data_IF_450382840324
#
_entry.id   IF_450382840324
#
_cell.length_a   1.000
_cell.length_b   1.000
_cell.length_c   1.000
_cell.angle_alpha   90.00
_cell.angle_beta   90.00
_cell.angle_gamma   90.00
#
_symmetry.space_group_name_H-M   'P 1'
#
loop_
_entity.id
_entity.type
_entity.pdbx_description
1 polymer ?
#
# COMPACT_ATOMS: atom_id res chain seq x y z
N UNK A 1 -7.91 21.86 2.40
CA UNK A 1 -7.11 22.61 1.63
C UNK A 1 -5.54 22.45 1.67
N UNK A 2 -5.15 22.24 0.68
CA UNK A 2 -3.36 21.59 0.28
C UNK A 2 -3.01 23.25 0.22
N UNK A 3 -1.78 22.91 0.35
CA UNK A 3 -0.45 24.67 0.70
C UNK A 3 -0.63 24.80 -0.27
N UNK A 4 -0.52 26.43 -0.70
CA UNK A 4 -0.99 27.41 -2.05
C UNK A 4 0.49 27.08 -2.80
N UNK A 5 1.34 26.43 -2.44
CA UNK A 5 2.91 25.85 -3.36
C UNK A 5 2.40 24.62 -3.78
N UNK A 6 1.47 23.88 -3.55
CA UNK A 6 1.04 22.73 -4.02
C UNK A 6 0.52 22.71 -5.65
N UNK A 7 0.54 22.28 -6.37
CA UNK A 7 -0.49 22.94 -8.00
C UNK A 7 -0.72 21.24 -8.24
N UNK A 8 -1.84 21.27 -8.89
CA UNK A 8 -2.48 19.96 -9.85
C UNK A 8 -1.71 20.04 -11.15
N UNK A 9 -1.58 18.71 -11.46
CA UNK A 9 -1.21 18.53 -13.03
C UNK A 9 -2.49 17.79 -13.23
N UNK A 10 -2.42 18.07 -14.88
CA UNK A 10 -3.49 17.13 -15.75
C UNK A 10 -3.10 15.91 -15.43
N UNK A 11 -4.80 15.07 -15.50
CA UNK A 11 -5.12 13.65 -15.50
C UNK A 11 -3.84 13.04 -16.06
N UNK A 12 -2.82 12.29 -15.46
CA UNK A 12 -1.85 11.03 -16.43
C UNK A 12 -0.55 11.94 -16.45
N UNK A 13 -0.40 13.46 -15.62
CA UNK A 13 0.83 14.06 -15.90
C UNK A 13 1.35 14.30 -14.30
N UNK A 14 2.50 13.10 -14.55
CA UNK A 14 3.36 12.98 -13.06
C UNK A 14 4.51 14.17 -13.04
N UNK A 15 5.29 14.29 -12.09
CA UNK A 15 6.39 15.04 -12.25
C UNK A 15 7.78 14.69 -12.94
N UNK A 16 7.80 13.27 -12.73
CA UNK A 16 8.50 12.08 -13.52
C UNK A 16 7.47 11.67 -15.09
N UNK A 17 8.86 11.47 -15.95
CA UNK A 17 8.27 10.94 -17.24
C UNK A 17 7.72 9.72 -17.11
N UNK A 18 6.78 8.91 -17.77
CA UNK A 18 7.08 7.52 -17.39
C UNK A 18 6.27 7.18 -18.96
N UNK A 19 6.37 5.68 -19.27
CA UNK A 19 5.59 5.50 -20.66
C UNK A 19 5.08 4.08 -20.85
N UNK A 20 3.18 4.29 -20.85
CA UNK A 20 2.77 3.04 -20.94
C UNK A 20 2.83 1.80 -21.47
N UNK A 21 3.61 2.38 -22.68
CA UNK A 21 4.04 1.77 -23.89
C UNK A 21 5.17 0.77 -23.14
N UNK A 22 6.01 1.12 -22.82
CA UNK A 22 7.09 0.36 -21.80
C UNK A 22 6.41 -0.46 -20.69
N UNK A 23 5.69 0.31 -19.95
CA UNK A 23 5.14 -0.53 -18.67
C UNK A 23 4.32 -1.98 -19.38
N UNK A 24 4.45 -3.18 -17.93
CA UNK A 24 4.32 -4.49 -17.85
C UNK A 24 3.64 -4.49 -16.45
N UNK A 25 2.38 -5.68 -16.73
CA UNK A 25 1.74 -5.97 -15.73
C UNK A 25 2.82 -6.54 -14.71
N UNK A 26 3.17 -6.08 -13.67
CA UNK A 26 4.25 -6.26 -12.63
C UNK A 26 3.73 -7.61 -11.30
N UNK A 27 5.20 -8.34 -11.55
CA UNK A 27 4.89 -9.51 -11.08
C UNK A 27 5.11 -9.27 -9.02
N UNK A 28 4.07 -9.73 -8.35
CA UNK A 28 4.64 -9.37 -7.03
C UNK A 28 5.78 -10.43 -6.50
N UNK A 29 5.81 -11.88 -7.25
CA UNK A 29 7.48 -12.79 -7.12
C UNK A 29 8.42 -12.12 -7.00
N UNK A 30 8.78 -11.25 -8.12
CA UNK A 30 9.85 -10.58 -8.34
C UNK A 30 10.49 -9.27 -7.09
N UNK A 31 9.52 -9.32 -6.47
CA UNK A 31 9.25 -8.43 -5.12
C UNK A 31 10.73 -9.29 -4.39
N UNK A 32 11.44 -8.49 -3.63
CA UNK A 32 11.75 -9.17 -2.17
C UNK A 32 11.13 -9.74 -1.12
N UNK A 33 9.82 -9.47 -1.67
CA UNK A 33 8.76 -9.79 -0.51
C UNK A 33 8.16 -11.28 -1.32
N UNK A 34 8.70 -11.35 -2.59
CA UNK A 34 8.12 -12.47 -3.19
C UNK A 34 8.35 -13.97 -2.27
N UNK A 35 7.22 -14.48 -1.89
CA UNK A 35 7.58 -16.05 -0.99
C UNK A 35 7.57 -15.80 0.49
N UNK A 36 7.84 -14.81 0.89
CA UNK A 36 7.95 -14.75 2.53
C UNK A 36 7.19 -13.99 3.18
N UNK A 37 6.10 -14.17 3.24
CA UNK A 37 4.95 -14.28 3.94
C UNK A 37 4.15 -15.46 4.43
N UNK A 38 4.98 -16.89 3.66
CA UNK A 38 4.54 -17.87 4.09
C UNK A 38 4.66 -18.57 5.63
N UNK A 39 4.07 -18.66 5.92
CA UNK A 39 3.59 -19.81 7.61
C UNK A 39 4.42 -19.25 8.53
N UNK A 40 6.12 -19.59 8.10
CA UNK A 40 6.98 -19.12 9.04
C UNK A 40 7.67 -17.86 10.34
N UNK A 41 6.35 -16.76 9.44
CA UNK A 41 7.01 -15.45 9.98
C UNK A 41 7.50 -14.59 8.62
N UNK A 42 7.58 -13.50 8.68
CA UNK A 42 8.18 -12.48 7.54
C UNK A 42 9.45 -12.64 6.96
N UNK A 43 9.87 -13.16 6.20
CA UNK A 43 10.99 -13.60 5.40
C UNK A 43 11.96 -14.48 6.15
N UNK A 44 10.94 -15.68 6.77
CA UNK A 44 12.06 -17.10 7.17
C UNK A 44 11.57 -18.40 6.24
N UNK A 45 10.29 -17.92 5.51
CA UNK A 45 10.63 -18.49 4.79
C UNK A 45 11.33 -19.22 3.69
N UNK A 46 12.06 -20.14 3.22
CA UNK A 46 12.92 -20.32 2.88
C UNK A 46 13.17 -20.15 1.15
N UNK A 47 11.90 -20.19 0.60
CA UNK A 47 11.24 -20.12 -0.85
C UNK A 47 11.32 -18.21 -0.85
N UNK A 48 11.51 -17.69 0.42
CA UNK A 48 11.09 -16.24 -0.23
C UNK A 48 12.28 -16.09 -1.12
N UNK A 49 12.03 -15.16 -2.08
CA UNK A 49 12.84 -14.57 -3.45
C UNK A 49 14.22 -13.69 -2.09
N UNK A 50 13.94 -12.54 -1.43
CA UNK A 50 15.00 -11.94 -0.46
C UNK A 50 16.06 -13.33 -0.08
N UNK A 51 15.65 -14.57 0.89
CA UNK A 51 16.62 -15.80 1.46
C UNK A 51 17.08 -16.10 -0.17
N UNK A 52 16.49 -16.47 -0.93
CA UNK A 52 17.06 -16.85 -2.39
C UNK A 52 18.09 -15.97 -3.55
N UNK A 53 17.91 -15.01 -3.08
CA UNK A 53 18.36 -13.77 -3.68
C UNK A 53 20.21 -14.02 -3.38
N UNK A 54 19.81 -13.98 -1.58
CA UNK A 54 21.16 -13.73 -1.00
C UNK A 54 21.86 -15.07 -0.53
N UNK A 55 20.90 -15.56 -0.22
CA UNK A 55 21.30 -17.44 0.04
C UNK A 55 20.73 -17.54 1.11
N UNK A 56 20.30 -19.08 1.27
CA UNK A 56 20.02 -19.13 2.82
C UNK A 56 20.85 -19.10 4.31
N UNK A 57 22.36 -19.71 3.75
CA UNK A 57 22.75 -19.54 5.10
C UNK A 57 22.99 -17.91 5.43
N UNK A 58 23.45 -17.10 5.01
CA UNK A 58 23.75 -15.91 4.76
C UNK A 58 22.45 -14.91 5.42
N UNK A 59 20.88 -15.58 4.83
CA UNK A 59 19.92 -15.19 5.08
C UNK A 59 19.83 -15.55 6.51
N UNK A 60 19.73 -16.75 6.89
CA UNK A 60 19.66 -17.30 8.09
C UNK A 60 20.30 -16.77 9.39
N UNK A 61 21.73 -16.11 9.03
CA UNK A 61 22.80 -15.59 10.20
C UNK A 61 21.89 -14.21 10.30
N UNK A 62 21.61 -13.73 9.44
CA UNK A 62 20.97 -12.28 9.49
C UNK A 62 19.71 -12.37 10.23
N UNK A 63 18.43 -13.42 10.08
CA UNK A 63 17.56 -13.74 11.41
C UNK A 63 18.38 -13.82 13.16
N UNK A 64 19.17 -14.78 12.52
CA UNK A 64 19.61 -15.55 13.94
C UNK A 64 20.57 -14.03 14.44
N UNK A 65 20.88 -13.56 14.31
CA UNK A 65 21.68 -12.15 14.34
C UNK A 65 20.85 -11.28 15.13
N UNK A 66 19.48 -10.78 14.69
CA UNK A 66 18.03 -10.47 14.55
C UNK A 66 17.66 -10.71 15.66
N UNK A 67 17.21 -11.72 15.99
CA UNK A 67 16.81 -12.67 16.67
C UNK A 67 17.32 -12.63 18.22
N UNK A 68 18.92 -13.01 18.33
CA UNK A 68 19.73 -12.65 19.25
C UNK A 68 19.47 -11.03 20.13
N UNK A 69 19.43 -10.24 19.07
CA UNK A 69 19.55 -8.88 19.11
C UNK A 69 18.05 -8.07 20.29
N UNK A 70 17.44 -8.89 19.81
CA UNK A 70 16.00 -8.49 20.57
C UNK A 70 16.13 -9.34 21.52
N UNK A 71 16.41 -10.35 22.20
CA UNK A 71 16.40 -11.04 23.54
C UNK A 71 17.81 -10.43 24.32
N UNK A 72 19.16 -10.45 23.51
CA UNK A 72 20.13 -9.61 24.34
C UNK A 72 19.95 -8.00 24.95
N UNK A 73 19.24 -7.50 24.21
CA UNK A 73 19.24 -6.25 24.29
C UNK A 73 17.70 -5.86 25.27
N UNK A 74 17.17 -6.71 25.21
CA UNK A 74 15.94 -6.60 26.29
C UNK A 74 16.25 -7.19 27.08
N UNK A 75 17.04 -8.19 27.67
CA UNK A 75 17.81 -8.52 29.07
C UNK A 75 18.88 -7.44 29.66
N UNK A 76 19.61 -6.70 28.81
CA UNK A 76 20.23 -4.91 29.34
C UNK A 76 19.70 -4.03 29.13
N UNK A 77 17.79 -4.20 29.37
CA UNK A 77 17.44 -3.09 29.25
C UNK A 77 18.25 -2.16 28.84
N UNK A 78 18.66 -2.46 27.60
CA UNK A 78 18.88 -0.98 26.66
C UNK A 78 17.65 -0.06 25.97
N UNK A 79 17.82 1.19 25.58
CA UNK A 79 16.79 2.23 25.39
C UNK A 79 16.34 1.78 24.29
N UNK A 80 15.07 1.63 23.76
CA UNK A 80 14.28 1.67 22.49
C UNK A 80 14.15 -0.04 22.27
N UNK A 81 14.82 -0.81 23.19
CA UNK A 81 14.21 -2.14 23.18
C UNK A 81 14.38 -2.88 24.31
N UNK A 82 13.82 -2.20 24.97
CA UNK A 82 13.52 -2.72 26.58
C UNK A 82 11.88 -3.28 26.87
N UNK A 83 11.79 -4.23 27.46
CA UNK A 83 10.83 -5.41 27.05
C UNK A 83 9.17 -4.65 26.96
N UNK A 84 9.38 -3.02 27.39
CA UNK A 84 7.95 -2.42 26.99
C UNK A 84 8.22 -1.88 25.67
N UNK A 85 9.45 -1.94 25.10
CA UNK A 85 9.26 -1.22 23.76
C UNK A 85 8.86 -2.36 22.43
N UNK A 86 9.20 -3.71 23.14
CA UNK A 86 9.34 -5.06 22.56
C UNK A 86 7.41 -5.43 23.00
N UNK A 87 6.85 -4.60 23.73
CA UNK A 87 5.69 -5.22 24.67
C UNK A 87 4.82 -4.30 23.17
N UNK A 88 4.75 -2.99 22.84
CA UNK A 88 4.46 -1.97 21.95
C UNK A 88 4.39 -2.94 20.55
N UNK A 89 5.80 -3.18 20.28
CA UNK A 89 5.84 -3.98 18.78
C UNK A 89 5.00 -5.21 18.63
N UNK A 90 4.91 -5.79 19.59
CA UNK A 90 3.62 -6.95 19.89
C UNK A 90 2.45 -6.68 19.47
N UNK A 91 2.52 -5.41 19.88
CA UNK A 91 0.77 -4.81 19.93
C UNK A 91 0.72 -4.20 18.92
N UNK A 92 1.74 -3.88 17.97
CA UNK A 92 1.15 -3.20 16.52
C UNK A 92 1.16 -4.59 15.63
N UNK A 93 0.73 -5.71 15.44
CA UNK A 93 0.52 -6.95 15.16
C UNK A 93 -0.44 -6.85 14.01
N UNK A 94 -0.70 -7.19 12.82
CA UNK A 94 -1.63 -7.53 11.91
C UNK A 94 -2.45 -8.94 12.67
N UNK A 95 -3.38 -8.10 12.52
CA UNK A 95 -4.97 -8.84 12.49
C UNK A 95 -5.36 -9.41 11.55
N UNK A 96 -6.71 -10.93 11.63
CA UNK A 96 -6.84 -11.92 11.06
C UNK A 96 -7.24 -11.06 9.29
N UNK A 97 -7.12 -11.77 8.32
CA UNK A 97 -7.57 -11.18 7.17
C UNK A 97 -9.06 -10.48 6.23
N UNK A 98 -8.64 -9.44 6.20
CA UNK A 98 -9.88 -9.10 5.45
C UNK A 98 -10.67 -9.76 4.38
N UNK A 99 -12.13 -9.60 3.99
CA UNK A 99 -12.28 -10.19 2.61
C UNK A 99 -11.95 -9.48 1.68
N UNK A 100 -11.50 -10.71 0.41
CA UNK A 100 -10.86 -9.73 -0.55
C UNK A 100 -12.15 -9.24 -1.18
N UNK A 101 -13.10 -9.96 -1.22
CA UNK A 101 -14.40 -9.00 -2.27
C UNK A 101 -15.28 -9.16 -1.52
N UNK A 102 -15.92 -7.93 -1.69
CA UNK A 102 -17.52 -7.37 -1.15
C UNK A 102 -18.87 -6.81 -1.91
N UNK A 103 -19.68 -7.76 -2.02
CA UNK A 103 -20.59 -7.26 -3.11
C UNK A 103 -21.56 -6.65 -1.61
N UNK A 104 -22.84 -5.82 -2.02
CA UNK A 104 -24.31 -5.77 -0.91
C UNK A 104 -24.26 -7.18 -0.40
N UNK A 105 -24.01 -6.82 0.90
CA UNK A 105 -24.36 -7.82 2.08
C UNK A 105 -25.36 -8.88 1.93
N UNK A 106 -24.67 -10.08 1.63
CA UNK A 106 -26.21 -11.25 1.70
C UNK A 106 -27.42 -10.87 2.50
N UNK A 107 -27.11 -9.92 3.34
CA UNK A 107 -28.18 -9.22 3.97
C UNK A 107 -29.40 -8.85 3.24
N UNK A 108 -30.54 -9.85 3.04
CA UNK A 108 -31.61 -9.73 2.39
C UNK A 108 -32.43 -8.09 2.52
N UNK A 109 -32.29 -7.68 3.90
CA UNK A 109 -32.81 -6.27 4.22
C UNK A 109 -32.28 -5.51 3.69
N UNK A 110 -31.09 -5.30 3.22
CA UNK A 110 -29.88 -4.39 2.60
C UNK A 110 -29.92 -4.73 1.02
N UNK A 111 -30.17 -5.96 0.59
CA UNK A 111 -30.38 -6.06 -0.70
C UNK A 111 -31.57 -5.21 -1.02
N UNK A 112 -32.61 -4.90 -0.60
CA UNK A 112 -33.92 -4.31 -0.64
C UNK A 112 -33.71 -2.84 -0.74
N UNK A 113 -32.79 -2.47 -0.35
CA UNK A 113 -32.64 -0.78 0.07
C UNK A 113 -32.09 -0.16 -1.75
N UNK A 114 -32.58 0.82 -1.92
CA UNK A 114 -32.59 1.39 -3.15
C UNK A 114 -30.78 1.56 -3.23
N UNK A 115 -30.43 1.58 -4.62
CA UNK A 115 -29.14 1.36 -5.51
C UNK A 115 -28.90 3.47 -5.09
N UNK A 116 -27.98 3.64 -4.40
CA UNK A 116 -27.74 4.85 -4.47
C UNK A 116 -27.63 5.85 -5.26
N UNK A 117 -27.82 6.57 -5.63
CA UNK A 117 -27.60 7.82 -7.11
C UNK A 117 -27.27 9.06 -7.19
N UNK A 118 -26.04 9.44 -7.65
CA UNK A 118 -25.74 10.12 -7.49
C UNK A 118 -24.59 10.96 -8.23
N UNK A 119 -24.01 12.05 -8.56
CA UNK A 119 -22.61 12.37 -9.57
C UNK A 119 -21.53 11.55 -8.57
N UNK A 120 -20.31 11.68 -10.00
CA UNK A 120 -19.20 11.22 -9.25
C UNK A 120 -18.42 11.81 -8.45
N UNK A 121 -18.64 13.33 -8.40
CA UNK A 121 -18.22 14.76 -7.28
C UNK A 121 -18.89 14.48 -6.06
N UNK A 122 -20.14 13.88 -6.01
CA UNK A 122 -20.85 13.91 -4.73
C UNK A 122 -20.40 12.22 -3.97
N UNK A 123 -20.01 11.35 -4.76
CA UNK A 123 -20.30 10.18 -4.41
C UNK A 123 -18.16 10.37 -3.90
N UNK A 124 -17.53 10.57 -4.72
CA UNK A 124 -16.41 11.03 -4.24
C UNK A 124 -16.15 11.98 -2.62
N UNK A 125 -16.98 12.74 -2.69
CA UNK A 125 -17.14 13.58 -1.43
C UNK A 125 -17.55 12.81 0.00
N UNK A 126 -18.55 12.05 -0.75
CA UNK A 126 -19.33 11.35 0.38
C UNK A 126 -18.35 10.26 0.85
N UNK A 127 -17.48 9.12 -0.36
CA UNK A 127 -16.58 8.49 0.07
C UNK A 127 -15.86 8.89 0.97
N UNK A 128 -15.29 9.99 0.65
CA UNK A 128 -13.94 10.72 1.56
C UNK A 128 -14.62 11.12 2.86
N UNK A 129 -15.62 11.65 3.31
CA UNK A 129 -16.04 12.04 4.29
C UNK A 129 -16.58 10.80 5.29
N UNK A 130 -16.97 9.35 4.65
CA UNK A 130 -16.83 8.55 5.56
C UNK A 130 -15.50 7.24 5.69
N UNK A 131 -14.62 7.62 4.33
CA UNK A 131 -13.19 7.15 5.01
C UNK A 131 -12.34 7.95 5.92
N UNK A 132 -12.83 9.25 5.94
CA UNK A 132 -12.28 10.10 7.07
C UNK A 132 -12.50 9.68 8.73
N UNK A 133 -14.31 9.27 8.70
CA UNK A 133 -14.73 9.35 9.78
C UNK A 133 -14.29 7.61 10.44
N UNK A 134 -13.82 6.87 9.53
CA UNK A 134 -13.56 5.46 9.90
C UNK A 134 -11.79 5.19 9.72
N UNK A 135 -11.22 6.70 9.66
CA UNK A 135 -9.65 6.60 10.29
C UNK A 135 -8.81 6.74 9.09
N UNK A 136 -9.07 6.68 7.88
CA UNK A 136 -8.17 7.53 6.98
C UNK A 136 -7.90 8.73 7.07
N UNK A 137 -6.30 8.81 6.99
CA UNK A 137 -5.65 10.09 7.03
C UNK A 137 -6.50 10.82 5.68
N UNK A 138 -6.60 10.46 4.52
CA UNK A 138 -7.02 10.94 3.14
C UNK A 138 -7.31 9.91 2.40
N UNK A 139 -8.21 10.68 1.51
CA UNK A 139 -7.97 9.36 0.31
C UNK A 139 -7.74 10.62 -1.34
N UNK A 140 -7.74 9.63 -2.18
CA UNK A 140 -8.04 10.26 -3.42
C UNK A 140 -8.52 9.35 -4.23
N UNK A 141 -9.30 9.59 -5.44
CA UNK A 141 -9.88 8.14 -6.29
C UNK A 141 -9.63 8.82 -7.87
N UNK A 142 -9.91 7.39 -8.50
CA UNK A 142 -9.39 7.98 -9.83
C UNK A 142 -10.38 6.62 -11.01
N UNK A 143 -10.48 6.57 -12.16
CA UNK A 143 -10.99 5.72 -13.03
C UNK A 143 -9.84 5.13 -13.38
N UNK A 144 -10.41 3.37 -13.22
CA UNK A 144 -8.83 2.33 -14.10
C UNK A 144 -9.27 2.17 -15.21
N UNK A 145 -8.23 3.03 -16.15
CA UNK A 145 -8.92 2.42 -17.72
C UNK A 145 -7.88 1.51 -18.72
N UNK A 146 -7.97 1.64 -19.82
CA UNK A 146 -7.22 0.75 -20.51
C UNK A 146 -5.69 0.47 -19.92
N UNK A 147 -5.23 1.59 -19.79
CA UNK A 147 -3.82 1.75 -19.37
C UNK A 147 -3.49 2.06 -18.23
N UNK A 148 -4.03 2.30 -17.27
CA UNK A 148 -4.02 1.10 -15.88
C UNK A 148 -4.06 -0.09 -15.63
N UNK A 149 -4.88 -0.64 -16.61
CA UNK A 149 -5.14 -2.19 -16.47
C UNK A 149 -3.54 -2.73 -16.25
N UNK A 150 -2.45 -1.54 -17.01
CA UNK A 150 -1.04 -2.10 -16.60
C UNK A 150 -0.37 -2.64 -14.85
N UNK A 151 -1.17 -2.05 -14.48
CA UNK A 151 -0.92 -1.63 -12.61
C UNK A 151 -1.21 -3.01 -12.22
N UNK A 152 -2.11 -3.96 -12.69
CA UNK A 152 -2.39 -5.25 -11.85
C UNK A 152 -1.33 -5.83 -12.07
N UNK A 153 -1.21 -6.91 -10.69
CA UNK A 153 -0.69 -8.03 -10.74
C UNK A 153 -0.75 -8.96 -11.27
N UNK A 154 0.53 -9.57 -11.85
CA UNK A 154 -0.01 -10.82 -12.46
C UNK A 154 -0.42 -12.34 -11.80
N UNK A 155 0.88 -12.12 -10.58
CA UNK A 155 0.95 -13.22 -9.41
C UNK A 155 0.74 -12.60 -7.89
N UNK A 156 0.38 -12.92 -7.37
CA UNK A 156 0.41 -12.82 -5.63
C UNK A 156 2.01 -13.34 -5.18
N UNK A 157 2.25 -13.36 -4.04
CA UNK A 157 3.31 -13.71 -3.01
C UNK A 157 3.84 -15.16 -2.64
N UNK A 158 2.19 -15.70 -3.27
CA UNK A 158 2.46 -17.05 -2.85
C UNK A 158 2.77 -18.02 -4.29
N UNK A 159 2.60 -16.96 -5.63
CA UNK A 159 2.89 -17.67 -6.90
C UNK A 159 2.01 -18.29 -7.12
N UNK A 160 0.14 -17.31 -6.72
CA UNK A 160 -0.77 -17.64 -7.18
C UNK A 160 -0.99 -16.26 -8.88
N UNK A 161 -1.95 -17.05 -9.90
CA UNK A 161 -2.16 -16.17 -10.55
C UNK A 161 -3.12 -15.32 -10.12
N UNK A 162 -3.18 -13.49 -10.70
CA UNK A 162 -4.12 -12.83 -10.01
C UNK A 162 -4.83 -12.71 -11.67
N UNK A 163 -5.88 -12.94 -11.81
CA UNK A 163 -6.71 -13.30 -13.35
C UNK A 163 -7.96 -12.32 -13.19
N UNK A 164 -8.32 -11.63 -14.44
CA UNK A 164 -9.70 -10.85 -14.78
C UNK A 164 -10.41 -11.98 -15.05
N UNK A 165 -11.47 -12.13 -14.93
CA UNK A 165 -12.49 -13.51 -15.24
C UNK A 165 -14.60 -12.78 -15.24
N UNK A 166 -15.01 -13.42 -16.05
CA UNK A 166 -16.51 -13.26 -16.07
C UNK A 166 -17.17 -14.06 -15.17
N UNK A 167 -16.90 -13.08 -13.76
CA UNK A 167 -17.61 -13.96 -12.39
C UNK A 167 -18.55 -12.83 -11.80
N UNK A 168 -19.79 -13.50 -11.30
CA UNK A 168 -20.40 -13.34 -10.60
C UNK A 168 -19.92 -11.94 -9.32
N UNK A 169 -18.84 -12.80 -9.06
CA UNK A 169 -18.18 -12.31 -7.65
C UNK A 169 -16.52 -12.32 -7.52
N UNK A 170 -16.02 -11.44 -6.94
CA UNK A 170 -14.81 -11.54 -7.17
C UNK A 170 -14.28 -12.52 -5.85
N UNK A 171 -12.91 -13.44 -5.60
CA UNK A 171 -12.71 -14.25 -4.90
C UNK A 171 -10.90 -14.41 -5.16
N UNK A 172 -10.69 -15.12 -3.87
CA UNK A 172 -9.43 -15.47 -3.40
C UNK A 172 -9.34 -17.51 -2.64
N UNK A 173 -8.83 -17.99 -3.38
CA UNK A 173 -8.53 -19.61 -3.28
C UNK A 173 -6.76 -20.14 -3.39
N UNK A 174 -6.57 -21.38 -2.92
CA UNK A 174 -5.69 -21.97 -3.09
C UNK A 174 -4.98 -21.88 -4.70
N UNK A 175 -5.99 -21.56 -5.60
CA UNK A 175 -5.13 -21.75 -7.13
C UNK A 175 -5.33 -20.40 -7.78
N UNK A 176 -5.76 -19.36 -7.44
CA UNK A 176 -5.53 -17.92 -8.09
C UNK A 176 -6.50 -16.95 -7.21
N UNK A 177 -6.43 -15.59 -7.49
CA UNK A 177 -7.34 -14.77 -7.31
C UNK A 177 -8.17 -13.62 -8.50
N UNK A 178 -9.06 -14.08 -8.20
CA UNK A 178 -10.08 -13.45 -9.21
C UNK A 178 -10.87 -12.06 -9.53
N UNK A 179 -10.72 -11.60 -10.19
CA UNK A 179 -10.85 -10.35 -10.18
C UNK A 179 -11.73 -10.30 -11.20
N UNK A 180 -12.97 -9.57 -10.99
CA UNK A 180 -14.50 -9.98 -11.88
C UNK A 180 -14.25 -8.45 -12.87
N UNK A 181 -14.52 -8.76 -14.45
CA UNK A 181 -14.57 -8.30 -15.12
C UNK A 181 -15.86 -6.79 -15.22
N UNK A 182 -15.54 -5.58 -14.59
CA UNK A 182 -16.41 -4.19 -14.14
C UNK A 182 -15.32 -3.48 -14.43
N UNK A 183 -16.15 -1.88 -14.50
CA UNK A 183 -15.39 -1.13 -15.07
C UNK A 183 -15.44 -0.75 -13.32
N UNK A 184 -13.62 -0.80 -12.95
CA UNK A 184 -13.50 -0.59 -11.51
C UNK A 184 -12.71 0.89 -11.33
N UNK A 185 -13.24 1.46 -10.30
CA UNK A 185 -12.53 3.10 -9.95
C UNK A 185 -12.00 2.58 -8.95
N UNK A 186 -10.53 3.36 -8.50
CA UNK A 186 -9.64 2.97 -7.43
C UNK A 186 -9.92 4.13 -6.28
N UNK A 187 -9.81 4.06 -4.72
CA UNK A 187 -9.97 4.29 -4.01
C UNK A 187 -8.68 4.66 -3.54
N UNK A 188 -7.95 5.24 -3.69
CA UNK A 188 -6.22 5.51 -3.06
C UNK A 188 -6.43 6.03 -1.90
N UNK A 189 -5.93 4.97 -0.92
CA UNK A 189 -5.69 5.77 0.71
C UNK A 189 -4.96 5.71 1.38
N UNK A 190 -4.31 6.79 2.39
CA UNK A 190 -3.23 7.04 3.35
C UNK A 190 -3.40 7.20 4.19
N UNK A 191 -2.81 6.37 5.28
CA UNK A 191 -2.62 6.40 6.97
C UNK A 191 -1.21 6.75 7.03
N UNK A 192 -1.47 7.81 8.18
CA UNK A 192 -0.04 8.27 9.05
C UNK A 192 0.40 6.98 9.79
N UNK A 193 1.70 7.38 9.84
CA UNK A 193 2.44 6.57 11.09
C UNK A 193 3.53 7.45 11.91
N UNK A 194 3.83 6.52 13.10
CA UNK A 194 4.21 7.55 13.88
C UNK A 194 5.55 8.05 14.04
N UNK A 195 5.93 9.35 13.39
CA UNK A 195 7.14 9.90 12.47
C UNK A 195 8.07 9.75 14.13
N UNK A 196 7.63 10.03 15.39
CA UNK A 196 8.78 9.86 16.17
C UNK A 196 9.28 8.32 16.26
N UNK A 197 7.99 7.18 16.04
CA UNK A 197 8.72 5.64 16.46
C UNK A 197 9.49 5.39 15.15
N UNK A 198 9.36 6.38 14.25
CA UNK A 198 10.59 6.02 12.88
C UNK A 198 11.66 6.75 12.92
N UNK A 199 11.72 7.70 13.48
CA UNK A 199 13.36 7.65 14.48
C UNK A 199 14.27 7.48 15.12
N UNK A 200 13.95 6.32 15.48
CA UNK A 200 14.45 4.89 16.51
C UNK A 200 15.23 3.87 15.70
N UNK A 201 15.29 4.47 14.37
CA UNK A 201 16.56 3.93 13.70
C UNK A 201 15.99 1.78 13.11
N UNK A 202 17.31 1.66 13.46
CA UNK A 202 16.97 -0.08 13.13
C UNK A 202 16.12 -0.65 13.96
N UNK A 203 15.85 0.05 15.30
CA UNK A 203 14.88 -0.63 16.80
C UNK A 203 13.50 -0.84 16.26
N UNK A 204 12.99 -1.97 17.25
CA UNK A 204 12.24 -2.29 17.43
C UNK A 204 10.27 -1.31 17.19
N UNK A 205 10.80 -0.31 17.56
CA UNK A 205 9.89 1.00 17.70
C UNK A 205 9.31 1.36 16.47
N UNK A 206 10.26 1.52 15.84
CA UNK A 206 10.19 2.11 13.98
C UNK A 206 9.23 0.65 13.43
N UNK A 207 9.68 -0.79 13.68
CA UNK A 207 8.68 -1.63 12.94
C UNK A 207 7.32 -1.26 13.75
N UNK A 208 7.10 -1.36 14.84
CA UNK A 208 5.68 -0.92 15.57
C UNK A 208 5.08 0.07 14.47
N UNK A 209 5.72 1.13 14.66
CA UNK A 209 5.29 2.24 13.34
C UNK A 209 4.75 2.03 12.22
N UNK A 210 5.78 0.82 11.50
CA UNK A 210 5.28 1.02 10.52
C UNK A 210 4.24 -0.43 10.06
N UNK A 211 4.12 -1.11 11.18
CA UNK A 211 3.05 -2.44 11.38
C UNK A 211 1.95 -1.47 11.91
N UNK A 212 1.64 -0.78 12.44
CA UNK A 212 0.50 0.07 13.03
C UNK A 212 -0.13 0.40 11.86
N UNK A 213 0.31 0.89 10.73
CA UNK A 213 -0.78 1.20 9.36
C UNK A 213 -1.71 0.20 8.69
N UNK A 214 -1.10 -0.96 9.32
CA UNK A 214 -1.86 -2.08 8.41
C UNK A 214 -2.86 -2.60 9.23
N UNK A 215 -2.75 -2.59 10.32
CA UNK A 215 -3.56 -3.19 11.67
C UNK A 215 -5.11 -1.95 10.90
N UNK A 216 -4.39 -0.25 11.28
CA UNK A 216 -5.53 0.66 10.82
C UNK A 216 -6.37 0.15 9.30
N UNK A 217 -5.61 -0.13 8.31
CA UNK A 217 -6.22 -0.30 7.27
C UNK A 217 -7.05 -1.56 7.57
N UNK A 218 -6.77 -2.44 8.24
CA UNK A 218 -7.62 -3.72 8.01
C UNK A 218 -9.33 -3.40 7.98
N UNK A 219 -9.32 -2.16 9.43
CA UNK A 219 -10.91 -1.94 9.91
C UNK A 219 -11.15 -1.06 9.10
N UNK A 220 -9.95 0.12 8.34
CA UNK A 220 -11.28 0.78 7.28
C UNK A 220 -11.44 0.23 6.43
N UNK A 221 -10.58 -0.64 5.43
CA UNK A 221 -11.33 -1.56 4.57
C UNK A 221 -12.46 -2.21 4.55
N UNK A 222 -12.71 -2.93 5.74
CA UNK A 222 -13.93 -3.75 6.32
C UNK A 222 -15.08 -2.34 6.00
N UNK A 223 -14.88 -1.12 7.09
CA UNK A 223 -15.54 -0.31 7.15
C UNK A 223 -16.12 0.16 5.56
N UNK A 224 -15.26 0.71 4.90
CA UNK A 224 -15.48 1.07 3.70
C UNK A 224 -16.19 0.35 2.42
N UNK A 225 -15.81 -0.72 2.47
CA UNK A 225 -16.28 -2.02 1.85
C UNK A 225 -18.28 -2.25 2.53
N UNK A 226 -18.28 -2.01 3.52
CA UNK A 226 -19.64 -2.55 3.55
C UNK A 226 -20.25 -1.35 3.66
N UNK A 227 -19.73 -0.32 4.18
CA UNK A 227 -20.06 1.24 3.31
C UNK A 227 -20.43 1.22 1.71
N UNK A 228 -19.91 1.06 0.81
CA UNK A 228 -19.76 0.95 -0.41
C UNK A 228 -20.74 0.02 -0.68
N UNK A 229 -20.76 -1.13 -0.21
CA UNK A 229 -21.69 -2.14 -0.72
C UNK A 229 -23.19 -2.50 0.07
N UNK A 230 -23.28 -1.27 0.88
CA UNK A 230 -24.60 -0.92 1.42
C UNK A 230 -25.40 0.60 0.54
N UNK A 231 -24.04 0.91 -0.52
CA UNK A 231 -24.55 1.72 -1.20
C UNK A 231 -25.27 1.26 -2.94
N UNK A 232 -25.04 -0.05 -2.59
CA UNK A 232 -25.87 -1.06 -3.87
C UNK A 232 -24.29 -1.38 -4.84
N UNK A 233 -23.00 -0.95 -4.41
CA UNK A 233 -21.64 -0.81 -5.11
C UNK A 233 -20.71 -2.46 -4.92
N UNK A 234 -20.29 -2.49 -6.16
CA UNK A 234 -19.20 -3.61 -5.34
C UNK A 234 -17.70 -3.26 -5.18
N UNK A 235 -16.79 -3.71 -4.27
CA UNK A 235 -15.48 -3.53 -3.70
C UNK A 235 -14.62 -4.77 -4.29
N UNK A 236 -13.75 -4.33 -3.69
CA UNK A 236 -12.58 -5.85 -4.05
C UNK A 236 -11.09 -4.69 -3.18
N UNK A 237 -10.79 -5.53 -2.30
CA UNK A 237 -9.91 -4.92 -1.27
C UNK A 237 -8.87 -6.50 -1.36
N UNK A 238 -8.01 -6.09 -0.24
CA UNK A 238 -6.88 -7.18 -0.15
C UNK A 238 -6.74 -8.31 -0.08
N UNK A 239 -6.22 -9.09 -0.52
CA UNK A 239 -6.84 -10.37 -0.25
C UNK A 239 -5.85 -11.40 0.43
N UNK A 240 -4.80 -10.22 1.08
CA UNK A 240 -3.82 -10.72 2.04
C UNK A 240 -2.99 -9.46 3.12
N UNK A 241 -3.35 -8.86 4.16
CA UNK A 241 -2.61 -7.47 4.36
C UNK A 241 -1.03 -8.07 4.23
N UNK A 242 -0.05 -7.52 3.99
CA UNK A 242 -0.21 -5.90 3.23
C UNK A 242 -0.53 -5.72 1.80
N UNK A 243 -0.88 -6.68 1.06
CA UNK A 243 -0.95 -6.95 -0.74
C UNK A 243 -2.23 -6.69 -0.91
N UNK A 244 -2.33 -5.72 -1.83
CA UNK A 244 -3.48 -5.32 -3.14
C UNK A 244 -3.06 -5.86 -4.57
N UNK A 245 -4.13 -5.81 -5.34
CA UNK A 245 -4.08 -6.35 -6.62
C UNK A 245 -3.02 -5.48 -7.66
N UNK A 246 -3.02 -4.11 -7.07
CA UNK A 246 -2.25 -2.77 -7.58
C UNK A 246 -1.20 -2.75 -6.74
N UNK A 247 0.18 -2.34 -6.83
CA UNK A 247 0.76 -1.64 -5.77
C UNK A 247 0.52 -0.09 -5.71
N UNK A 248 0.00 0.27 -4.49
CA UNK A 248 -0.23 1.13 -3.79
C UNK A 248 0.27 2.83 -3.93
N UNK A 249 1.52 2.73 -3.75
CA UNK A 249 2.00 3.63 -4.67
C UNK A 249 1.78 4.67 -6.27
N UNK A 250 1.42 3.50 -6.62
CA UNK A 250 0.89 4.02 -8.30
C UNK A 250 -0.21 4.86 -8.16
N UNK A 251 -1.42 4.36 -7.68
CA UNK A 251 -3.02 5.33 -7.29
C UNK A 251 -2.41 6.52 -6.58
N UNK A 252 -1.01 6.70 -5.77
CA UNK A 252 -0.28 7.74 -4.43
C UNK A 252 0.09 9.12 -5.33
N UNK A 253 0.64 7.95 -6.61
CA UNK A 253 0.93 9.24 -7.31
C UNK A 253 -0.01 9.87 -8.25
N UNK A 254 -0.81 8.75 -9.17
CA UNK A 254 -1.85 9.17 -10.40
C UNK A 254 -2.80 9.98 -9.60
N UNK A 255 -2.96 10.07 -8.75
CA UNK A 255 -4.67 10.56 -7.81
C UNK A 255 -3.99 11.88 -6.70
N UNK A 256 -2.36 11.66 -7.00
CA UNK A 256 -1.80 12.83 -6.12
C UNK A 256 -2.20 13.04 -4.78
N UNK A 257 -1.75 11.56 -4.25
CA UNK A 257 -1.58 11.80 -2.52
C UNK A 257 0.34 12.81 -2.34
N UNK A 258 0.92 12.24 -3.16
CA UNK A 258 2.61 12.34 -3.18
C UNK A 258 2.97 12.36 -4.66
N UNK A 259 4.52 12.97 -4.57
CA UNK A 259 5.31 13.01 -5.64
C UNK A 259 6.03 11.60 -5.29
N UNK A 260 6.72 11.19 -6.86
CA UNK A 260 8.11 9.71 -6.24
C UNK A 260 9.42 10.78 -5.47
N UNK A 261 9.97 9.72 -4.80
CA UNK A 261 11.34 9.70 -4.12
C UNK A 261 12.42 9.34 -4.33
N UNK A 262 13.45 9.69 -4.56
CA UNK A 262 15.45 9.26 -4.48
C UNK A 262 15.11 7.64 -4.06
N UNK A 263 14.29 7.05 -2.82
CA UNK A 263 14.07 5.95 -2.11
C UNK A 263 13.76 4.81 -3.04
N UNK A 264 12.95 5.27 -4.04
CA UNK A 264 12.30 4.65 -4.94
C UNK A 264 10.99 3.61 -4.67
N UNK A 265 11.00 3.11 -3.57
CA UNK A 265 10.06 2.68 -2.94
C UNK A 265 9.08 2.83 -2.19
N UNK A 266 9.92 4.90 -1.39
CA UNK A 266 8.20 5.34 -0.82
C UNK A 266 8.05 7.14 -1.91
N UNK A 267 6.37 7.42 -1.83
CA UNK A 267 6.44 8.30 -1.92
C UNK A 267 6.56 9.32 -0.78
N UNK A 268 6.69 10.79 -1.09
CA UNK A 268 6.87 12.14 -0.52
C UNK A 268 5.18 12.90 -0.74
N UNK A 269 4.48 12.93 0.12
CA UNK A 269 3.10 13.79 0.47
C UNK A 269 3.58 15.22 0.80
N UNK A 270 3.42 15.78 0.16
CA UNK A 270 3.66 17.66 0.68
C UNK A 270 2.91 17.76 2.23
N UNK A 271 1.51 17.22 2.23
CA UNK A 271 1.37 17.30 3.49
C UNK A 271 1.76 16.53 4.68
N UNK A 272 2.41 15.70 4.99
CA UNK A 272 3.16 14.81 5.91
C UNK A 272 4.05 14.25 5.98
N UNK A 273 5.06 14.09 4.59
CA UNK A 273 6.37 13.37 4.33
C UNK A 273 6.09 12.38 3.79
N UNK A 274 7.52 11.04 4.09
CA UNK A 274 7.12 10.25 3.64
C UNK A 274 6.74 9.26 4.86
N UNK A 275 6.45 9.79 5.69
CA UNK A 275 6.25 8.53 7.21
C UNK A 275 4.73 8.22 6.98
N UNK A 276 4.03 7.58 5.86
CA UNK A 276 2.81 7.71 5.91
C UNK A 276 2.66 5.79 4.68
N UNK A 277 1.40 5.19 5.17
CA UNK A 277 1.29 4.25 4.26
C UNK A 277 0.06 4.27 3.21
N UNK A 278 0.50 3.71 1.93
CA UNK A 278 -0.40 3.89 1.32
C UNK A 278 -0.93 2.89 0.59
N UNK A 279 -2.95 2.54 0.23
CA UNK A 279 -3.65 2.05 0.14
C UNK A 279 -4.62 1.76 -0.44
N UNK A 280 -5.24 0.96 -1.27
CA UNK A 280 -5.93 0.26 -2.60
C UNK A 280 -7.08 0.14 -2.23
N UNK A 281 -8.33 0.59 -2.48
CA UNK A 281 -9.82 -0.33 -2.35
C UNK A 281 -10.10 -0.17 -4.01
N UNK A 282 -10.98 -1.27 -4.61
CA UNK A 282 -11.40 -0.77 -6.11
C UNK A 282 -12.84 -0.78 -5.31
N UNK A 283 -13.43 0.32 -6.63
CA UNK A 283 -15.02 -0.05 -6.38
C UNK A 283 -15.58 -0.18 -7.47
N UNK A 284 -16.96 -0.42 -7.79
CA UNK A 284 -17.66 -0.23 -9.46
C UNK A 284 -18.76 1.12 -8.65
N UNK A 285 -18.57 1.71 -7.87
CA UNK A 285 -19.33 2.92 -7.47
C UNK A 285 -18.36 4.33 -8.48
N UNK A 286 -18.78 4.92 -9.04
CA UNK A 286 -18.49 5.94 -10.08
C UNK A 286 -18.07 7.04 -9.19
N UNK A 287 -16.60 7.29 -9.35
CA UNK A 287 -16.10 8.71 -8.46
C UNK A 287 -15.10 9.77 -9.14
N UNK A 288 -15.02 10.65 -9.13
CA UNK A 288 -14.87 12.02 -9.62
C UNK A 288 -12.82 11.72 -9.57
N UNK A 289 -12.20 11.66 -10.78
CA UNK A 289 -10.52 12.05 -10.97
C UNK A 289 -9.90 12.98 -10.36
N UNK A 290 -9.07 12.55 -9.30
CA UNK A 290 -8.34 13.54 -8.79
C UNK A 290 -6.93 13.44 -9.54
N UNK A 291 -6.22 14.65 -9.25
CA UNK A 291 -4.89 14.96 -10.08
C UNK A 291 -3.98 14.54 -9.41
N UNK A 292 -2.98 14.36 -10.52
CA UNK A 292 -2.08 14.24 -9.44
C UNK A 292 -1.31 15.49 -9.35
N UNK A 293 -0.05 15.68 -8.89
CA UNK A 293 0.44 17.13 -8.13
C UNK A 293 1.95 17.50 -8.44
N UNK A 294 1.97 18.77 -8.40
CA UNK A 294 3.63 19.02 -8.30
C UNK A 294 3.91 19.94 -7.29
N UNK A 295 4.38 19.53 -6.20
CA UNK A 295 5.15 20.19 -5.23
C UNK A 295 6.51 20.37 -5.01
N UNK A 296 7.06 20.19 -6.03
CA UNK A 296 8.61 20.10 -6.71
C UNK A 296 9.52 19.09 -5.28
N UNK A 297 8.89 18.29 -5.28
CA UNK A 297 9.91 17.05 -4.56
C UNK A 297 10.63 16.40 -4.83
N UNK A 298 10.29 15.72 -6.22
CA UNK A 298 11.05 15.03 -7.43
C UNK A 298 12.29 15.82 -7.61
N UNK A 299 12.41 17.53 -7.98
CA UNK A 299 13.55 18.18 -8.31
C UNK A 299 14.15 18.35 -7.03
N UNK A 300 13.45 18.35 -5.65
CA UNK A 300 14.02 18.47 -4.86
C UNK A 300 15.02 17.19 -4.56
N UNK A 301 14.66 16.34 -4.63
CA UNK A 301 15.52 14.71 -4.88
C UNK A 301 16.44 14.86 -5.70
N UNK A 302 16.90 15.77 -6.73
CA UNK A 302 17.37 15.47 -7.16
C UNK A 302 19.27 16.31 -6.82
N UNK A 303 18.88 17.11 -6.08
CA UNK A 303 20.03 17.35 -5.53
C UNK A 303 20.52 17.15 -3.86
N UNK A 304 19.37 16.46 -3.13
CA UNK A 304 19.26 16.38 -1.42
C UNK A 304 19.99 15.17 -1.55
N UNK A 305 20.26 14.07 -2.30
CA UNK A 305 21.13 12.98 -1.34
C UNK A 305 20.83 12.21 -0.17
N UNK A 306 20.62 12.80 0.53
CA UNK A 306 20.61 12.67 2.42
C UNK A 306 20.25 11.08 2.65
N UNK A 307 19.09 10.83 2.06
CA UNK A 307 19.00 8.98 2.10
C UNK A 307 19.75 8.19 1.43
N UNK A 308 20.48 8.91 0.24
CA UNK A 308 21.28 7.52 -0.78
C UNK A 308 22.53 7.80 0.49
N UNK A 309 23.20 8.87 0.91
CA UNK A 309 24.84 9.13 1.86
C UNK A 309 24.07 8.21 2.89
N UNK A 310 23.15 8.31 3.22
CA UNK A 310 22.54 7.51 4.94
C UNK A 310 22.17 6.44 4.71
N UNK A 311 22.17 5.46 3.39
CA UNK A 311 21.42 3.99 3.60
C UNK A 311 22.56 3.22 4.30
N UNK A 312 22.35 2.63 4.98
CA UNK A 312 23.43 1.18 5.78
C UNK A 312 23.74 0.51 4.55
N UNK A 313 23.14 0.13 3.62
CA UNK A 313 23.43 -1.10 2.87
C UNK A 313 23.47 -0.24 1.19
N UNK A 314 23.60 1.14 1.26
CA UNK A 314 24.11 2.10 -0.29
C UNK A 314 23.01 1.29 -1.38
N UNK A 315 21.49 0.89 -0.74
CA UNK A 315 21.18 0.73 -2.15
C UNK A 315 19.85 1.93 -3.22
N UNK A 316 20.19 2.73 -2.14
CA UNK A 316 19.67 4.21 -3.25
C UNK A 316 20.68 4.47 -3.78
N UNK A 317 20.38 5.14 -4.86
CA UNK A 317 20.83 5.42 -6.44
C UNK A 317 21.27 6.82 -5.94
N UNK A 318 22.53 7.24 -6.27
CA UNK A 318 23.07 9.03 -6.35
C UNK A 318 22.73 9.86 -7.57
N UNK A 319 22.03 9.12 -8.50
CA UNK A 319 22.18 9.53 -10.07
C UNK A 319 21.19 10.94 -9.61
N UNK A 320 21.57 12.31 -10.29
CA UNK A 320 20.65 13.46 -9.96
C UNK A 320 19.37 13.35 -10.69
N UNK A 321 19.09 11.71 -11.82
CA UNK A 321 17.69 12.40 -12.20
C UNK A 321 17.16 11.01 -12.24
N UNK A 322 16.13 10.25 -12.39
CA UNK A 322 15.53 8.64 -12.85
C UNK A 322 16.20 8.65 -14.30
N UNK A 323 16.37 7.47 -14.80
CA UNK A 323 16.84 6.03 -15.78
C UNK A 323 15.45 5.17 -15.86
N UNK A 324 16.18 4.92 -17.03
CA UNK A 324 15.07 3.97 -17.39
C UNK A 324 16.15 2.86 -17.66
N UNK A 325 17.31 2.92 -18.18
CA UNK A 325 18.48 1.75 -18.22
C UNK A 325 18.97 1.35 -16.89
#
# INVERSE_FOLDING_TARGET
LRPWWVRENDPGKLTVDYDWALMKNPDQMLTMHGGGFRGAGLFRDSTSTWRQTIGLEKSQGIIDKSDKALHDNAANNQPGWQVRDLALTSGSIWLEMPPYYHAASNDQARQNNPKWEGTPEEAAKMVRAASRFYGAADIRTGELTSQESKLFLTRDLHDLPIVFEDSPIGYADSSKRVIPNRKWYEISITIHMSKELFRYGEGPMRAAANHSRYRQWRTIQIALMNFIGTLGYETLGYYELPYGVIPAQAGALLFGHAEIARNDNFCISPDWGSVQGYFTLLTTLPLAQSKPIDAGISRFCNTCKKCAESCPQQCISYDNEPSWD
#
